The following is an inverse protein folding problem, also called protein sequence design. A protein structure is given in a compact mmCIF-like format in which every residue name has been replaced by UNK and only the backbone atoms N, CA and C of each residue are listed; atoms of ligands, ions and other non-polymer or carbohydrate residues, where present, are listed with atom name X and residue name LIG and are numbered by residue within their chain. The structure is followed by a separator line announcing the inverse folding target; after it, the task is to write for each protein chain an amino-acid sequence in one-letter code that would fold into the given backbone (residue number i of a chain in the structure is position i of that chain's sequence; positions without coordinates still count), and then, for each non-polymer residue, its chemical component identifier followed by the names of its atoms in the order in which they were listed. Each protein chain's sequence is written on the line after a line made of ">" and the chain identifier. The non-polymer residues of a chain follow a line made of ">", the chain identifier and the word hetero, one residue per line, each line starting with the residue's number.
data_IF_627637603127
#
_entry.id   IF_627637603127
#
_cell.length_a   1.000
_cell.length_b   1.000
_cell.length_c   1.000
_cell.angle_alpha   90.00
_cell.angle_beta   90.00
_cell.angle_gamma   90.00
#
_symmetry.space_group_name_H-M   'P 1'
#
loop_
_entity.id
_entity.type
_entity.pdbx_description
1 polymer ?
#
# COMPACT_ATOMS: atom_id res chain seq x y z
N UNK A 1 20.72 -0.09 8.61
CA UNK A 1 19.19 0.66 7.64
C UNK A 1 17.63 0.36 8.37
N UNK A 2 17.37 1.42 8.07
CA UNK A 2 15.51 1.40 8.33
C UNK A 2 15.13 0.35 7.43
N UNK A 3 13.81 -0.01 8.12
CA UNK A 3 13.16 -0.59 7.10
C UNK A 3 12.61 -0.22 5.72
N UNK A 4 12.43 1.31 5.80
CA UNK A 4 12.31 2.09 4.57
C UNK A 4 13.69 1.97 3.61
N UNK A 5 14.98 2.16 3.85
CA UNK A 5 15.71 2.02 3.26
C UNK A 5 16.12 0.57 2.39
N UNK A 6 15.81 -0.35 3.58
CA UNK A 6 16.06 -1.76 3.08
C UNK A 6 15.47 -1.83 1.64
N UNK A 7 13.78 -1.65 1.59
CA UNK A 7 12.54 -1.86 1.15
C UNK A 7 13.07 -0.94 -0.30
N UNK A 8 13.30 0.59 -0.06
CA UNK A 8 13.57 1.56 -1.29
C UNK A 8 14.87 0.80 -2.06
N UNK A 9 15.81 0.52 -1.31
CA UNK A 9 16.87 -0.52 -1.78
C UNK A 9 16.52 -1.51 -3.02
N UNK A 10 15.88 -2.69 -2.00
CA UNK A 10 15.39 -3.68 -2.56
C UNK A 10 14.73 -3.84 -3.69
N UNK A 11 13.69 -3.04 -3.65
CA UNK A 11 12.57 -2.56 -4.62
C UNK A 11 13.62 -1.83 -6.08
N UNK A 12 13.97 -1.17 -6.11
CA UNK A 12 15.27 -0.46 -7.08
C UNK A 12 15.94 -1.77 -7.70
N UNK A 13 17.26 -2.35 -6.51
CA UNK A 13 17.72 -3.52 -7.38
C UNK A 13 17.18 -4.74 -7.65
N UNK A 14 15.69 -5.14 -7.60
CA UNK A 14 14.76 -6.32 -8.06
C UNK A 14 14.57 -5.90 -9.40
N UNK A 15 13.99 -4.63 -9.30
CA UNK A 15 12.65 -4.59 -10.02
C UNK A 15 13.33 -3.66 -11.76
N UNK A 16 14.45 -2.33 -10.96
CA UNK A 16 14.78 -1.80 -12.14
C UNK A 16 16.01 -2.27 -12.47
N UNK A 17 17.22 -3.00 -11.78
CA UNK A 17 18.26 -3.68 -11.98
C UNK A 17 18.44 -4.93 -12.49
N UNK A 18 17.36 -5.52 -12.14
CA UNK A 18 17.49 -7.08 -12.09
C UNK A 18 18.51 -7.53 -11.24
N UNK A 19 18.61 -6.76 -10.23
CA UNK A 19 19.93 -7.85 -9.41
C UNK A 19 19.17 -8.96 -8.69
N UNK A 20 19.03 -10.15 -8.47
CA UNK A 20 18.53 -10.99 -7.89
C UNK A 20 19.43 -11.01 -6.93
N UNK A 21 21.17 -10.22 -6.50
CA UNK A 21 21.77 -10.78 -5.30
C UNK A 21 21.31 -10.20 -4.08
N UNK A 22 20.54 -9.63 -4.43
CA UNK A 22 19.73 -8.62 -3.39
C UNK A 22 18.69 -9.25 -2.18
N UNK A 23 18.24 -10.65 -3.04
CA UNK A 23 17.24 -11.49 -2.17
C UNK A 23 18.16 -12.04 -1.56
N UNK A 24 19.11 -12.88 -1.88
CA UNK A 24 20.03 -13.10 -0.71
C UNK A 24 20.52 -12.06 0.56
N UNK A 25 20.79 -11.08 0.20
CA UNK A 25 21.19 -10.07 1.11
C UNK A 25 20.05 -9.83 2.06
N UNK A 26 19.29 -8.90 1.57
CA UNK A 26 18.56 -8.41 3.03
C UNK A 26 16.80 -9.08 3.29
N UNK A 27 16.30 -10.51 2.28
CA UNK A 27 14.97 -11.36 2.24
C UNK A 27 15.64 -12.36 3.61
N UNK A 28 14.49 -12.37 4.31
CA UNK A 28 14.87 -13.52 5.39
C UNK A 28 14.42 -15.07 4.77
N UNK A 29 14.79 -15.77 5.52
CA UNK A 29 14.66 -17.36 4.84
C UNK A 29 13.43 -17.58 5.01
N UNK A 30 12.37 -16.94 5.93
CA UNK A 30 10.98 -16.88 5.67
C UNK A 30 10.39 -16.03 4.89
N UNK A 31 10.22 -15.54 3.70
CA UNK A 31 9.18 -14.08 2.95
C UNK A 31 8.03 -14.91 2.56
N UNK A 32 6.58 -14.57 3.31
CA UNK A 32 5.67 -15.25 3.32
C UNK A 32 5.20 -13.87 2.10
N UNK A 33 4.84 -14.60 0.95
CA UNK A 33 4.17 -13.90 -0.02
C UNK A 33 2.22 -13.73 -0.13
N UNK A 34 1.57 -12.98 -0.13
CA UNK A 34 0.43 -12.42 -0.63
C UNK A 34 0.18 -12.04 -1.93
N UNK A 35 0.69 -11.79 -3.12
CA UNK A 35 0.82 -11.39 -4.34
C UNK A 35 0.74 -12.98 -5.17
N UNK A 36 -0.74 -12.40 -5.72
CA UNK A 36 -1.06 -13.57 -6.95
C UNK A 36 -0.15 -13.90 -8.21
N UNK A 37 0.79 -12.63 -8.21
CA UNK A 37 2.21 -12.94 -9.03
C UNK A 37 2.96 -14.32 -8.53
N UNK A 38 3.38 -14.72 -7.94
CA UNK A 38 4.64 -15.20 -7.38
C UNK A 38 4.12 -16.06 -6.58
N UNK A 39 4.92 -17.25 -6.34
CA UNK A 39 4.32 -18.43 -5.55
C UNK A 39 5.51 -17.97 -4.27
N UNK A 40 4.88 -18.62 -2.95
CA UNK A 40 5.68 -18.27 -1.87
C UNK A 40 7.32 -18.35 -1.56
N UNK A 41 7.75 -17.53 -0.46
CA UNK A 41 9.13 -18.17 -0.16
C UNK A 41 9.92 -17.22 -1.34
N UNK A 42 11.32 -16.46 -1.09
CA UNK A 42 12.19 -16.05 -2.05
C UNK A 42 12.48 -16.46 -3.19
N UNK A 43 12.36 -17.80 -3.81
CA UNK A 43 12.38 -18.79 -4.79
C UNK A 43 11.61 -18.05 -6.27
N UNK A 44 10.03 -17.92 -5.47
CA UNK A 44 9.09 -17.19 -6.20
C UNK A 44 9.58 -16.05 -6.42
N UNK A 45 9.88 -15.17 -5.40
CA UNK A 45 10.35 -13.98 -6.24
C UNK A 45 11.38 -13.88 -6.86
N UNK A 46 12.21 -14.40 -7.11
CA UNK A 46 13.13 -14.82 -8.02
C UNK A 46 12.95 -14.93 -9.22
N UNK A 47 12.34 -16.24 -9.31
CA UNK A 47 11.34 -16.60 -9.96
C UNK A 47 10.49 -15.64 -10.84
N UNK A 48 9.76 -15.08 -10.27
CA UNK A 48 8.78 -13.69 -10.90
C UNK A 48 10.10 -12.82 -11.38
N UNK A 49 10.77 -11.94 -11.09
CA UNK A 49 11.57 -10.91 -11.56
C UNK A 49 12.17 -11.88 -12.37
N UNK A 50 12.66 -12.60 -12.57
CA UNK A 50 13.84 -13.54 -13.60
C UNK A 50 12.77 -13.96 -15.01
N UNK A 51 11.66 -13.76 -15.01
CA UNK A 51 10.58 -13.83 -16.07
C UNK A 51 10.16 -12.52 -16.21
N UNK A 52 10.03 -11.36 -15.77
CA UNK A 52 10.17 -10.25 -16.31
C UNK A 52 11.22 -9.71 -17.89
N UNK A 53 10.20 -9.19 -18.53
CA UNK A 53 10.90 -8.97 -19.98
C UNK A 53 12.38 -7.58 -19.99
N UNK A 54 13.25 -7.49 -20.04
CA UNK A 54 14.24 -6.54 -20.01
C UNK A 54 13.76 -5.23 -20.08
N UNK A 55 12.70 -4.72 -20.68
CA UNK A 55 12.03 -3.65 -20.60
C UNK A 55 11.05 -3.22 -19.56
N UNK A 56 10.90 -4.46 -18.45
CA UNK A 56 10.20 -4.04 -17.48
C UNK A 56 10.84 -2.86 -16.50
N UNK A 57 10.11 -2.06 -15.69
CA UNK A 57 10.30 -1.20 -14.73
C UNK A 57 9.58 -0.90 -13.60
N UNK A 58 10.21 -0.28 -12.70
CA UNK A 58 9.61 0.28 -11.62
C UNK A 58 9.73 1.70 -11.03
N UNK A 59 8.87 2.83 -11.22
CA UNK A 59 8.62 4.06 -10.58
C UNK A 59 8.07 4.05 -9.17
N UNK A 60 9.57 4.20 -8.34
CA UNK A 60 8.63 4.32 -7.10
C UNK A 60 8.01 5.97 -6.81
N UNK A 61 6.97 5.93 -6.56
CA UNK A 61 5.94 7.42 -6.82
C UNK A 61 6.04 7.57 -5.11
N UNK A 62 5.71 6.84 -3.96
CA UNK A 62 5.77 6.98 -2.51
C UNK A 62 5.98 5.96 -1.70
N UNK A 63 6.90 6.44 -0.50
CA UNK A 63 6.94 5.31 0.30
C UNK A 63 6.69 5.97 1.93
N UNK A 64 6.21 4.82 2.60
CA UNK A 64 5.04 5.40 4.25
C UNK A 64 5.63 3.87 5.03
N UNK A 65 6.35 4.75 5.85
CA UNK A 65 7.20 3.65 7.15
C UNK A 65 6.51 3.77 8.52
N UNK A 66 6.06 2.58 8.89
CA UNK A 66 5.54 3.04 10.52
C UNK A 66 5.97 1.40 11.18
N UNK A 67 7.63 1.77 11.70
CA UNK A 67 7.85 0.60 12.41
C UNK A 67 8.40 -0.50 11.57
N UNK A 68 7.84 -1.42 11.70
CA UNK A 68 8.58 -2.81 10.43
C UNK A 68 8.05 -2.84 9.32
N UNK A 69 6.80 -1.86 9.11
CA UNK A 69 5.60 -2.12 8.25
C UNK A 69 6.19 -1.00 7.29
N UNK A 70 6.43 -1.31 5.35
CA UNK A 70 7.01 -0.07 4.59
C UNK A 70 5.71 -0.20 3.66
N UNK A 71 4.90 1.06 3.26
CA UNK A 71 4.28 0.51 1.88
C UNK A 71 4.83 1.50 0.95
N UNK A 72 5.37 0.65 -0.01
CA UNK A 72 5.68 1.39 -1.40
C UNK A 72 4.33 1.27 -2.32
N UNK A 73 4.05 2.89 -2.98
CA UNK A 73 3.47 3.32 -3.90
C UNK A 73 4.09 3.52 -5.28
N UNK A 74 4.08 2.79 -6.41
CA UNK A 74 4.83 2.85 -7.66
C UNK A 74 4.06 2.80 -8.78
N UNK A 75 4.74 2.77 -9.84
CA UNK A 75 4.02 1.84 -11.64
C UNK A 75 5.10 1.30 -11.81
N UNK A 76 4.71 0.16 -12.36
CA UNK A 76 4.93 -1.11 -12.81
C UNK A 76 4.52 -1.22 -14.43
N UNK A 77 5.79 -1.13 -14.61
CA UNK A 77 5.81 -1.86 -16.24
C UNK A 77 6.15 -3.07 -16.85
N UNK A 78 5.96 -3.71 -17.83
CA UNK A 78 6.16 -5.20 -18.37
C UNK A 78 5.79 -6.13 -17.48
N UNK A 79 4.75 -5.78 -16.18
CA UNK A 79 4.36 -6.80 -15.97
C UNK A 79 2.79 -6.95 -16.52
N UNK A 80 1.90 -6.17 -17.10
CA UNK A 80 0.99 -6.01 -17.91
C UNK A 80 1.41 -5.25 -19.47
N UNK A 81 -0.06 -5.69 -20.60
CA UNK A 81 0.16 -4.86 -21.47
C UNK A 81 0.04 -3.58 -21.40
N UNK A 82 -0.16 -2.93 -20.61
CA UNK A 82 -0.14 -1.63 -19.70
C UNK A 82 0.27 -1.21 -18.74
N UNK A 83 1.05 -0.10 -18.26
CA UNK A 83 1.43 0.05 -16.98
C UNK A 83 0.53 -0.34 -15.70
N UNK A 84 0.83 -0.63 -14.66
CA UNK A 84 -0.03 -0.50 -13.53
C UNK A 84 0.24 0.76 -12.46
N UNK A 85 -0.67 0.66 -11.77
CA UNK A 85 -0.67 1.63 -10.36
C UNK A 85 0.01 0.17 -9.38
N UNK A 86 0.83 0.16 -8.31
CA UNK A 86 0.33 -1.08 -7.28
C UNK A 86 0.76 -0.59 -6.13
N UNK A 87 0.11 -0.88 -4.99
CA UNK A 87 0.80 -0.56 -3.66
C UNK A 87 1.05 -1.75 -3.15
N UNK A 88 2.77 -2.06 -2.50
CA UNK A 88 3.12 -2.71 -2.32
C UNK A 88 3.27 -2.62 -0.28
N UNK A 89 2.89 -3.57 0.30
CA UNK A 89 3.20 -3.52 1.67
C UNK A 89 4.48 -4.47 1.95
N UNK A 90 5.12 -3.97 3.33
CA UNK A 90 6.62 -5.04 2.91
C UNK A 90 6.59 -5.19 4.74
N UNK A 91 6.71 -6.33 5.39
CA UNK A 91 7.51 -6.13 6.83
C UNK A 91 8.57 -6.76 6.67
N UNK A 92 9.41 -6.05 7.60
CA UNK A 92 10.97 -5.77 7.53
C UNK A 92 11.09 -6.11 9.31
N UNK A 93 11.93 -7.39 9.69
CA UNK A 93 12.03 -7.69 10.80
C UNK A 93 13.30 -7.96 10.87
N UNK A 94 14.18 -7.49 11.95
CA UNK A 94 15.95 -8.02 12.02
C UNK A 94 16.53 -7.48 10.46
N UNK A 95 16.29 -6.56 10.36
CA UNK A 95 16.56 -5.81 9.03
C UNK A 95 16.39 -6.79 7.62
N UNK A 96 15.62 -7.81 7.52
CA UNK A 96 15.49 -8.53 6.29
C UNK A 96 13.37 -8.54 6.23
N UNK A 97 13.48 -8.40 5.15
CA UNK A 97 11.97 -8.15 4.16
C UNK A 97 11.42 -9.98 4.74
N UNK A 98 10.43 -10.18 5.47
CA UNK A 98 9.98 -11.34 5.40
C UNK A 98 8.66 -11.48 5.53
N UNK A 99 7.78 -10.25 4.92
CA UNK A 99 6.62 -10.70 4.29
C UNK A 99 6.11 -9.63 3.60
N UNK A 100 5.47 -9.58 2.60
CA UNK A 100 5.13 -8.89 1.36
C UNK A 100 3.45 -9.17 0.97
N UNK A 101 2.53 -8.32 0.85
CA UNK A 101 1.51 -7.83 0.16
C UNK A 101 1.33 -7.04 -1.13
N UNK A 102 0.75 -7.01 -1.93
CA UNK A 102 0.21 -5.75 -3.36
C UNK A 102 -0.77 -5.85 -3.50
N UNK A 103 -1.01 -5.03 -4.39
CA UNK A 103 -2.32 -4.54 -5.30
C UNK A 103 -1.97 -4.32 -6.40
N UNK A 104 -2.23 -4.79 -7.32
CA UNK A 104 -1.62 -4.04 -9.15
C UNK A 104 -3.05 -3.72 -9.37
N UNK A 105 -3.09 -2.56 -9.84
CA UNK A 105 -4.49 -2.15 -11.05
C UNK A 105 -3.64 -1.52 -12.10
N UNK A 106 -4.86 -0.95 -13.05
CA UNK A 106 -4.45 -0.27 -14.18
C UNK A 106 -5.17 1.17 -13.61
N UNK A 107 -4.24 1.85 -13.59
CA UNK A 107 -4.32 3.78 -12.78
C UNK A 107 -3.50 4.38 -13.15
N UNK A 108 -3.82 5.88 -13.06
CA UNK A 108 -2.51 6.77 -13.06
C UNK A 108 -2.03 6.40 -11.12
N UNK A 109 -0.70 6.57 -11.35
CA UNK A 109 -0.17 7.04 -9.50
C UNK A 109 -0.02 8.33 -9.69
N UNK A 110 -0.47 8.63 -8.13
CA UNK A 110 -0.74 9.95 -7.48
C UNK A 110 0.77 10.70 -7.67
N UNK A 111 0.70 12.33 -8.03
CA UNK A 111 1.49 12.51 -7.98
C UNK A 111 2.85 12.78 -6.58
N UNK A 112 3.73 12.79 -7.13
CA UNK A 112 5.22 12.49 -6.12
C UNK A 112 4.88 14.00 -5.35
N UNK A 113 4.24 14.73 -5.79
CA UNK A 113 4.66 16.07 -4.98
C UNK A 113 4.00 16.12 -3.66
N UNK A 114 3.11 14.81 -3.33
CA UNK A 114 2.41 14.65 -2.16
C UNK A 114 3.71 13.59 -1.41
N UNK A 115 4.76 14.12 -1.37
CA UNK A 115 5.84 13.00 -0.38
C UNK A 115 5.46 13.58 1.13
N UNK A 116 5.44 12.47 2.45
CA UNK A 116 5.13 12.97 3.70
C UNK A 116 5.37 14.08 3.80
N UNK A 117 4.88 14.84 4.18
CA UNK A 117 5.22 16.37 5.22
C UNK A 117 6.08 15.74 6.71
N UNK A 118 6.97 16.42 6.99
CA UNK A 118 7.84 16.53 8.32
C UNK A 118 6.77 17.01 9.00
N UNK A 119 6.07 15.90 10.19
CA UNK A 119 5.20 16.53 11.35
C UNK A 119 5.66 15.82 12.54
N UNK A 120 5.53 16.37 13.73
CA UNK A 120 5.73 15.15 14.92
C UNK A 120 5.55 14.12 15.29
N UNK A 121 6.34 13.24 16.06
CA UNK A 121 5.76 11.77 16.11
C UNK A 121 4.40 11.89 17.16
N UNK A 122 4.05 12.69 17.55
CA UNK A 122 2.84 13.28 18.15
C UNK A 122 1.87 13.13 17.53
N UNK A 123 1.78 14.41 16.12
CA UNK A 123 0.56 14.05 14.85
C UNK A 123 0.84 12.93 14.24
N UNK A 124 1.81 12.23 13.95
CA UNK A 124 2.00 10.84 13.41
C UNK A 124 0.67 10.30 14.24
N UNK A 125 0.93 10.24 15.38
CA UNK A 125 0.04 9.13 15.84
C UNK A 125 -1.21 9.76 16.14
N UNK A 126 -1.75 11.37 15.97
CA UNK A 126 -3.27 11.53 15.80
C UNK A 126 -3.87 11.38 14.78
N UNK A 127 -2.65 11.60 14.27
CA UNK A 127 -2.98 11.31 12.01
C UNK A 127 -3.45 9.66 12.04
N UNK A 128 -2.50 8.74 12.62
CA UNK A 128 -3.32 7.57 12.61
C UNK A 128 -4.35 6.42 13.33
N UNK A 129 -4.53 7.81 14.16
CA UNK A 129 -5.78 7.26 15.21
C UNK A 129 -6.84 8.01 15.17
N UNK A 130 -7.01 9.17 14.23
CA UNK A 130 -7.98 9.98 13.69
C UNK A 130 -8.55 8.71 12.25
N UNK A 131 -7.32 8.37 11.74
CA UNK A 131 -7.77 7.94 10.09
C UNK A 131 -8.43 6.32 10.69
N UNK A 132 -7.60 5.45 11.85
CA UNK A 132 -8.14 4.08 12.19
C UNK A 132 -9.34 4.39 12.58
N UNK A 133 -10.20 5.75 13.17
CA UNK A 133 -11.73 6.15 13.99
C UNK A 133 -12.37 5.69 12.38
N UNK A 134 -12.00 7.04 12.06
CA UNK A 134 -12.76 7.17 10.05
C UNK A 134 -13.28 5.98 9.54
N UNK A 135 -11.88 4.94 9.51
CA UNK A 135 -11.73 3.51 8.89
C UNK A 135 -12.87 2.71 9.63
N UNK A 136 -13.03 2.55 10.75
CA UNK A 136 -13.99 1.62 11.83
C UNK A 136 -15.14 2.05 11.55
N UNK A 137 -15.69 3.62 11.97
CA UNK A 137 -17.02 4.06 12.32
C UNK A 137 -17.45 4.30 10.91
N UNK A 138 -17.09 4.23 10.21
CA UNK A 138 -17.50 5.24 8.51
C UNK A 138 -17.45 4.13 7.89
N UNK A 139 -16.02 3.91 7.27
CA UNK A 139 -16.21 2.57 6.15
C UNK A 139 -16.82 1.43 6.53
N UNK A 140 -16.02 0.73 7.30
CA UNK A 140 -16.69 -0.87 7.78
C UNK A 140 -18.49 -0.48 8.81
N UNK A 141 -18.06 0.88 9.55
CA UNK A 141 -19.73 0.96 10.35
C UNK A 141 -20.61 1.18 9.60
N UNK A 142 -20.25 1.71 8.50
CA UNK A 142 -21.26 2.16 7.43
C UNK A 142 -21.85 3.71 8.34
N UNK A 143 -21.55 4.56 9.62
CA UNK A 143 -22.22 5.87 10.08
C UNK A 143 -21.94 6.62 9.34
N UNK A 144 -22.19 7.02 7.76
CA UNK A 144 -21.93 8.11 7.19
C UNK A 144 -21.66 9.53 7.63
N UNK A 145 -23.12 9.28 8.80
CA UNK A 145 -23.92 10.80 9.73
C UNK A 145 -22.66 11.28 10.35
N UNK A 146 -21.36 10.91 10.28
CA UNK A 146 -20.44 11.36 11.20
C UNK A 146 -19.38 11.31 10.33
N UNK A 147 -19.31 11.57 9.31
CA UNK A 147 -18.02 11.76 8.04
C UNK A 147 -17.95 13.16 8.22
N UNK A 148 -18.32 14.01 8.51
CA UNK A 148 -17.84 15.93 8.61
C UNK A 148 -17.22 16.37 9.83
N UNK A 149 -17.22 15.09 10.42
CA UNK A 149 -16.52 15.24 11.88
C UNK A 149 -15.02 14.95 11.32
N UNK A 150 -14.70 13.76 10.75
CA UNK A 150 -13.35 13.36 10.52
C UNK A 150 -12.93 14.35 9.36
N UNK A 151 -13.38 14.65 7.80
CA UNK A 151 -13.32 15.15 6.50
C UNK A 151 -13.54 16.65 6.73
N UNK A 152 -12.27 16.80 6.38
CA UNK A 152 -12.30 18.78 5.92
C UNK A 152 -13.62 19.08 4.98
N UNK A 153 -14.58 19.78 5.50
CA UNK A 153 -15.31 20.97 4.73
C UNK A 153 -14.22 21.63 3.92
N UNK A 154 -14.36 21.86 2.48
CA UNK A 154 -13.75 22.40 1.85
C UNK A 154 -14.02 23.83 1.59
N UNK A 155 -12.63 24.94 1.39
CA UNK A 155 -12.83 26.35 1.09
C UNK A 155 -13.62 26.18 -0.31
N UNK A 156 -13.16 25.94 -0.53
CA UNK A 156 -13.62 26.00 -2.70
C UNK A 156 -14.89 25.00 -3.00
N UNK A 157 -15.52 23.67 -2.13
CA UNK A 157 -16.92 22.99 -2.24
C UNK A 157 -16.41 21.92 -3.07
N UNK A 158 -15.54 21.20 -2.55
CA UNK A 158 -14.72 19.61 -3.52
C UNK A 158 -14.44 18.65 -2.07
N UNK A 159 -15.36 18.42 -1.31
CA UNK A 159 -14.92 17.61 0.17
C UNK A 159 -14.45 16.57 -0.52
N UNK A 160 -13.47 16.18 0.61
CA UNK A 160 -12.91 14.58 0.31
C UNK A 160 -13.70 13.39 -0.08
N UNK A 161 -13.34 13.08 -1.37
CA UNK A 161 -13.83 12.00 -1.92
C UNK A 161 -13.70 10.43 -1.76
N UNK A 162 -14.38 9.62 -1.41
CA UNK A 162 -14.09 8.07 -1.69
C UNK A 162 -15.27 7.33 -2.03
N UNK A 163 -15.44 6.09 -2.68
CA UNK A 163 -15.43 5.17 -3.40
C UNK A 163 -17.38 5.02 -1.96
N UNK A 164 -18.38 5.19 -2.25
CA UNK A 164 -19.60 4.96 -1.26
C UNK A 164 -20.03 3.70 -1.52
N UNK A 165 -20.10 3.08 -3.16
CA UNK A 165 -19.97 2.17 -3.66
C UNK A 165 -19.78 0.51 -2.94
N UNK A 166 -18.52 0.94 -2.12
CA UNK A 166 -17.90 -0.30 -1.57
C UNK A 166 -18.41 -0.45 0.15
N UNK A 167 -18.71 -1.68 0.22
CA UNK A 167 -19.15 -2.38 1.32
C UNK A 167 -17.70 -2.83 2.29
N UNK A 168 -17.20 -2.19 3.05
CA UNK A 168 -16.23 -2.38 3.94
C UNK A 168 -16.33 -3.74 4.81
N UNK A 169 -15.46 -4.54 4.92
CA UNK A 169 -15.33 -5.74 5.74
C UNK A 169 -14.46 -5.29 6.77
N UNK A 170 -13.34 -5.36 6.68
CA UNK A 170 -12.37 -5.12 6.96
C UNK A 170 -10.91 -4.49 7.73
N UNK A 171 -10.70 -4.20 8.02
CA UNK A 171 -8.91 -2.77 7.97
C UNK A 171 -8.21 -3.69 8.84
N UNK A 172 -7.07 -4.51 7.58
CA UNK A 172 -6.30 -5.52 7.84
C UNK A 172 -4.84 -4.68 8.62
N UNK A 173 -4.45 -3.39 8.15
CA UNK A 173 -3.55 -2.57 7.97
C UNK A 173 -3.94 -0.60 8.45
N UNK A 174 -3.05 -0.27 9.50
CA UNK A 174 -3.21 0.76 9.09
C UNK A 174 -1.77 1.54 9.76
N UNK A 175 -1.01 2.11 8.46
CA UNK A 175 0.60 2.92 8.80
C UNK A 175 0.26 3.63 8.10
N UNK A 176 1.38 4.67 9.21
CA UNK A 176 1.24 6.58 9.14
C UNK A 176 2.68 6.52 9.25
N UNK A 177 2.86 7.67 8.19
CA UNK A 177 4.18 8.39 8.32
C UNK A 177 4.12 9.87 8.02
N UNK A 178 4.78 10.99 8.62
CA UNK A 178 3.99 12.19 8.51
C UNK A 178 3.06 12.67 8.57
N UNK A 179 2.01 13.48 7.63
CA UNK A 179 0.98 13.58 7.62
C UNK A 179 0.08 12.73 6.66
N UNK A 180 0.53 11.66 6.52
CA UNK A 180 0.06 10.30 5.38
C UNK A 180 -0.77 9.36 6.45
N UNK A 181 -1.59 8.60 5.99
CA UNK A 181 -1.98 7.30 6.57
C UNK A 181 -2.20 6.29 5.49
N UNK A 182 -2.01 5.51 5.49
CA UNK A 182 -2.26 4.21 4.39
C UNK A 182 -3.54 3.28 5.14
N UNK A 183 -4.20 2.92 4.50
CA UNK A 183 -5.11 1.84 5.04
C UNK A 183 -5.24 0.78 4.26
N UNK A 184 -5.23 -0.91 4.75
CA UNK A 184 -5.16 -2.04 3.48
C UNK A 184 -6.45 -2.60 4.19
N UNK A 185 -7.78 -2.52 3.36
CA UNK A 185 -8.78 -3.39 4.07
C UNK A 185 -9.10 -4.32 2.90
N UNK A 186 -10.15 -4.88 3.11
CA UNK A 186 -11.05 -6.05 2.81
C UNK A 186 -12.21 -5.53 2.51
N UNK A 187 -12.82 -5.49 1.33
CA UNK A 187 -14.19 -4.89 0.65
C UNK A 187 -15.30 -5.75 0.08
N UNK A 188 -16.72 -5.57 -0.31
CA UNK A 188 -17.52 -5.74 -1.65
C UNK A 188 -18.29 -4.45 -2.32
N UNK A 189 -17.39 -4.96 -3.56
CA UNK A 189 -18.25 -4.09 -4.58
C UNK A 189 -19.34 -4.95 -5.84
N UNK A 190 -18.54 -5.75 -6.96
CA UNK A 190 -19.10 -6.54 -7.41
C UNK A 190 -18.32 -8.03 -7.07
N UNK A 191 -18.35 -8.49 -5.61
CA UNK A 191 -17.43 -9.52 -5.10
C UNK A 191 -16.18 -8.67 -4.51
N UNK A 192 -15.96 -9.62 -3.93
CA UNK A 192 -14.62 -9.33 -2.85
C UNK A 192 -13.08 -8.69 -3.56
N UNK A 193 -13.04 -7.55 -3.14
CA UNK A 193 -12.04 -6.40 -3.51
C UNK A 193 -10.64 -6.19 -2.23
N UNK A 194 -9.82 -5.91 -2.53
CA UNK A 194 -8.69 -5.31 -1.66
C UNK A 194 -9.07 -3.70 -1.97
N UNK A 195 -8.96 -3.31 -1.10
CA UNK A 195 -9.00 -1.78 -0.93
C UNK A 195 -7.77 -1.00 -0.37
N UNK A 196 -7.04 -0.29 -1.15
CA UNK A 196 -5.50 0.20 -0.30
C UNK A 196 -5.89 1.92 -1.20
N UNK A 197 -6.03 2.66 0.40
CA UNK A 197 -6.26 3.81 0.59
C UNK A 197 -5.39 4.82 1.29
N UNK A 198 -4.97 6.13 0.86
CA UNK A 198 -4.05 7.00 1.04
C UNK A 198 -4.52 8.17 1.56
N UNK A 199 -4.21 8.72 3.04
CA UNK A 199 -5.39 9.60 3.49
C UNK A 199 -4.01 10.41 4.17
N UNK A 200 -4.19 11.98 3.97
CA UNK A 200 -3.70 12.71 4.19
C UNK A 200 -4.21 13.67 5.61
N UNK A 201 -3.59 13.86 6.43
CA UNK A 201 -4.33 14.57 7.52
C UNK A 201 -3.49 15.74 7.75
N UNK A 202 -4.26 16.96 8.09
CA UNK A 202 -4.22 18.61 8.31
C UNK A 202 -5.03 18.87 9.63
N UNK A 203 -4.09 19.15 10.96
CA UNK A 203 -4.54 18.99 12.35
C UNK A 203 -5.62 17.81 12.30
N UNK A 204 -7.02 17.89 12.71
CA UNK A 204 -7.58 17.20 13.18
C UNK A 204 -8.90 16.33 12.10
N UNK A 205 -8.34 16.48 10.94
CA UNK A 205 -9.28 16.54 9.62
C UNK A 205 -8.35 15.98 8.41
N UNK A 206 -9.12 14.78 7.93
CA UNK A 206 -8.53 14.23 6.78
C UNK A 206 -9.11 15.01 5.33
N UNK A 207 -8.11 15.90 5.15
CA UNK A 207 -7.93 16.86 3.65
C UNK A 207 -7.66 16.14 2.28
N UNK A 208 -7.44 15.15 2.15
CA UNK A 208 -6.94 14.30 1.13
C UNK A 208 -7.02 13.00 0.98
N UNK A 209 -7.30 12.27 0.06
CA UNK A 209 -7.53 10.96 -0.17
C UNK A 209 -7.03 10.15 -1.55
N UNK A 210 -6.78 9.48 -1.69
CA UNK A 210 -6.34 8.90 -3.27
C UNK A 210 -6.55 6.94 -2.64
N UNK A 211 -6.79 6.08 -3.86
CA UNK A 211 -6.33 4.70 -3.45
C UNK A 211 -6.87 3.60 -4.82
N UNK A 212 -6.63 2.64 -4.61
CA UNK A 212 -6.27 1.88 -5.45
C UNK A 212 -7.16 0.49 -4.98
N UNK A 213 -8.42 0.11 -5.59
CA UNK A 213 -9.55 -1.14 -5.48
C UNK A 213 -9.19 -1.59 -6.61
N UNK A 214 -8.85 -3.19 -5.98
CA UNK A 214 -8.40 -4.16 -6.97
C UNK A 214 -9.43 -5.61 -6.42
N UNK A 215 -10.11 -6.37 -7.68
CA UNK A 215 -10.33 -7.78 -7.24
C UNK A 215 -9.61 -8.40 -6.14
N UNK A 216 -10.14 -9.57 -5.74
CA UNK A 216 -9.12 -10.50 -5.16
C UNK A 216 -8.80 -11.72 -5.94
N UNK A 217 -8.02 -11.65 -6.30
CA UNK A 217 -7.70 -12.60 -7.22
C UNK A 217 -8.63 -13.94 -6.74
N UNK A 218 -8.77 -14.90 -7.90
CA UNK A 218 -9.27 -16.18 -7.47
C UNK A 218 -8.90 -17.42 -7.12
N UNK A 219 -7.34 -16.96 -7.05
CA UNK A 219 -6.54 -18.14 -7.15
C UNK A 219 -5.14 -17.61 -7.24
N UNK A 220 -4.20 -18.35 -6.06
CA UNK A 220 -3.06 -17.79 -5.53
C UNK A 220 -2.34 -19.04 -5.97
N UNK A 221 -0.75 -18.80 -6.36
CA UNK A 221 -0.06 -19.69 -6.07
C UNK A 221 0.96 -20.80 -4.93
N UNK A 222 0.09 -19.87 -3.75
CA UNK A 222 0.36 -20.17 -2.19
C UNK A 222 -0.74 -20.24 -1.40
N UNK A 223 -0.94 -20.29 -0.36
CA UNK A 223 -2.14 -20.52 0.35
C UNK A 223 -2.10 -19.58 1.48
N UNK A 224 -1.25 -18.65 1.69
CA UNK A 224 -1.34 -17.37 2.32
C UNK A 224 -2.42 -16.00 1.93
N UNK A 225 -3.40 -16.40 1.10
CA UNK A 225 -4.45 -15.12 0.83
C UNK A 225 -3.93 -13.97 0.82
N UNK A 226 -5.35 -13.23 0.05
CA UNK A 226 -5.09 -11.72 -0.06
C UNK A 226 -4.81 -10.84 1.22
N UNK A 227 -4.84 -11.38 2.48
CA UNK A 227 -4.94 -10.58 3.68
C UNK A 227 -3.80 -11.22 4.62
#
# INVERSE_FOLDING_TARGET
>A
MSAKEIVVSATERLFNQKDLTVVDEVFGPVYVQHSALGSDGVEGLKGLVGRLPGSSGYELVRVIADGELVVTEGVFTGFAPVPLTGYDVWRVVDGRVVEHWDALGPGAAHSTADSPAQVSPVEVAASKALVAEWAEKVLVGGDRTVAPTYLSADGDGVGVEYDQAISYVAIHAVIAEGDLVYTRAEGELDGPVIVNDIWRVEGTKIVEHWGLVVPVPKEFPHANGAF
#
